data_IF_837489166268
#
_entry.id   IF_837489166268
#
_cell.length_a   1.000
_cell.length_b   1.000
_cell.length_c   1.000
_cell.angle_alpha   90.00
_cell.angle_beta   90.00
_cell.angle_gamma   90.00
#
_symmetry.space_group_name_H-M   'P 1'
#
loop_
_entity.id
_entity.type
_entity.pdbx_description
1 polymer ?
#
# COMPACT_ATOMS: atom_id res chain seq x y z
N UNK A 1 1.96 -24.30 14.63
CA UNK A 1 1.64 -22.90 15.37
C UNK A 1 2.62 -21.92 14.59
N UNK A 2 3.47 -22.39 14.72
CA UNK A 2 4.87 -21.35 15.07
C UNK A 2 4.96 -21.25 13.05
N UNK A 3 4.46 -22.09 12.71
CA UNK A 3 4.27 -22.41 11.09
C UNK A 3 3.59 -21.18 11.21
N UNK A 4 2.23 -21.27 11.71
CA UNK A 4 0.92 -20.30 11.34
C UNK A 4 1.50 -18.98 11.40
N UNK A 5 2.55 -18.37 12.31
CA UNK A 5 3.11 -16.71 12.62
C UNK A 5 3.69 -16.81 11.04
N UNK A 6 4.65 -17.73 10.70
CA UNK A 6 5.50 -17.46 9.29
C UNK A 6 4.44 -17.53 8.48
N UNK A 7 3.39 -18.50 8.27
CA UNK A 7 2.44 -18.30 7.75
C UNK A 7 1.89 -16.80 7.07
N UNK A 8 1.52 -16.32 8.45
CA UNK A 8 1.15 -14.90 8.60
C UNK A 8 1.30 -13.76 7.89
N UNK A 9 3.02 -13.58 7.93
CA UNK A 9 3.55 -12.82 7.04
C UNK A 9 3.34 -13.29 5.77
N UNK A 10 3.78 -14.38 5.11
CA UNK A 10 3.60 -15.08 4.05
C UNK A 10 2.55 -14.47 3.18
N UNK A 11 1.29 -15.03 3.86
CA UNK A 11 -0.36 -14.66 3.18
C UNK A 11 -0.38 -13.01 3.39
N UNK A 12 0.28 -12.17 4.61
CA UNK A 12 -0.31 -10.66 4.19
C UNK A 12 0.57 -10.50 3.18
N UNK A 13 1.55 -10.74 2.17
CA UNK A 13 2.32 -10.25 1.58
C UNK A 13 1.22 -10.74 0.07
N UNK A 14 0.88 -12.06 0.40
CA UNK A 14 0.43 -12.33 -0.56
C UNK A 14 -0.89 -11.85 -1.18
N UNK A 15 -1.66 -11.36 -0.41
CA UNK A 15 -3.07 -10.50 -0.23
C UNK A 15 -2.76 -8.98 -0.90
N UNK A 16 -1.57 -8.60 -0.45
CA UNK A 16 -1.66 -6.93 -1.47
C UNK A 16 -1.61 -7.11 -2.68
N UNK A 17 -2.13 -6.02 -3.67
CA UNK A 17 -2.33 -6.17 -4.87
C UNK A 17 -0.52 -5.64 -5.21
N UNK A 18 -0.29 -5.96 -6.81
CA UNK A 18 1.23 -6.18 -7.14
C UNK A 18 1.32 -4.01 -7.25
N UNK A 19 2.32 -3.96 -6.87
CA UNK A 19 2.77 -2.70 -7.01
C UNK A 19 2.27 -1.81 -8.12
N UNK A 20 2.07 -2.07 -9.57
CA UNK A 20 1.25 -1.64 -10.31
C UNK A 20 -0.37 -1.17 -9.86
N UNK A 21 -0.99 -2.21 -10.03
CA UNK A 21 -2.30 -1.73 -9.49
C UNK A 21 -2.20 -1.27 -8.28
N UNK A 22 -1.75 -1.80 -6.84
CA UNK A 22 -2.18 -0.33 -6.31
C UNK A 22 -1.75 0.87 -6.78
N UNK A 23 -0.67 0.81 -7.06
CA UNK A 23 -0.07 2.28 -7.57
C UNK A 23 -1.41 2.72 -8.23
N UNK A 24 -2.08 2.32 -9.26
CA UNK A 24 -3.43 2.81 -10.23
C UNK A 24 -4.74 3.52 -8.92
N UNK A 25 -4.70 2.48 -8.35
CA UNK A 25 -5.74 2.73 -7.35
C UNK A 25 -5.74 3.85 -6.17
N UNK A 26 -3.86 4.01 -6.08
CA UNK A 26 -4.19 5.07 -5.13
C UNK A 26 -4.05 6.56 -6.10
N UNK A 27 -3.67 6.49 -7.02
CA UNK A 27 -3.65 7.54 -8.04
C UNK A 27 -5.08 7.82 -8.30
N UNK A 28 -6.12 7.04 -8.06
CA UNK A 28 -7.63 7.03 -8.24
C UNK A 28 -7.95 8.09 -7.30
N UNK A 29 -7.56 8.12 -6.33
CA UNK A 29 -8.00 8.98 -5.08
C UNK A 29 -7.69 10.74 -5.15
N UNK A 30 -7.14 10.80 -6.27
CA UNK A 30 -6.08 12.31 -6.32
C UNK A 30 -6.57 12.96 -4.97
N UNK A 31 -5.43 12.48 -4.42
CA UNK A 31 -4.72 12.73 -3.33
C UNK A 31 -3.30 13.64 -3.85
N UNK A 32 -2.84 14.82 -2.63
CA UNK A 32 -2.30 15.72 -3.42
C UNK A 32 -0.86 15.94 -2.91
N UNK A 33 -0.56 15.15 -1.43
CA UNK A 33 0.39 14.67 -0.53
C UNK A 33 0.39 13.64 0.53
N UNK A 34 1.81 13.48 0.58
CA UNK A 34 1.51 12.15 1.60
C UNK A 34 0.86 12.54 2.93
N UNK A 35 0.35 13.88 3.21
CA UNK A 35 -0.14 13.99 4.35
C UNK A 35 -1.56 13.37 3.84
N UNK A 36 -2.39 14.01 2.73
CA UNK A 36 -3.53 13.69 2.39
C UNK A 36 -3.31 11.97 2.47
N UNK A 37 -2.65 11.06 1.70
CA UNK A 37 -2.54 9.72 1.90
C UNK A 37 -2.86 9.39 3.66
N UNK A 38 -1.67 10.02 4.09
CA UNK A 38 -1.76 9.15 6.07
C UNK A 38 -3.59 9.60 6.54
N UNK A 39 -4.04 10.79 6.03
CA UNK A 39 -5.40 11.44 6.44
C UNK A 39 -6.16 10.34 5.61
N UNK A 40 -6.19 10.03 4.96
CA UNK A 40 -7.11 9.25 4.02
C UNK A 40 -6.89 7.52 4.65
N UNK A 41 -5.87 7.26 5.23
CA UNK A 41 -5.41 6.00 5.36
C UNK A 41 -6.56 6.29 6.96
N UNK A 42 -6.79 6.80 7.48
CA UNK A 42 -6.98 7.18 9.07
C UNK A 42 -8.62 7.12 9.02
N UNK A 43 -9.11 7.92 8.38
CA UNK A 43 -10.59 8.66 8.16
C UNK A 43 -11.06 7.18 7.58
N UNK A 44 -10.74 6.44 6.65
CA UNK A 44 -11.54 5.51 5.57
C UNK A 44 -11.23 4.35 5.29
N UNK A 45 -12.40 3.43 5.18
CA UNK A 45 -11.95 1.98 5.24
C UNK A 45 -10.98 1.81 4.09
N UNK A 46 -9.84 1.67 4.40
CA UNK A 46 -8.90 1.43 3.37
C UNK A 46 -9.14 -0.78 3.00
N UNK A 47 -9.15 -0.84 1.77
CA UNK A 47 -9.09 -1.91 1.23
C UNK A 47 -7.42 -2.47 1.83
N UNK A 48 -7.98 -3.81 2.55
CA UNK A 48 -6.96 -4.99 3.16
C UNK A 48 -5.76 -5.06 2.40
N UNK A 49 -5.75 -4.91 0.84
CA UNK A 49 -5.09 -5.57 0.14
C UNK A 49 -3.96 -4.34 -0.15
N UNK A 50 -4.34 -2.92 -0.02
CA UNK A 50 -3.64 -1.50 -0.11
C UNK A 50 -3.07 -1.37 0.90
N UNK A 51 -1.16 -1.53 1.23
CA UNK A 51 -0.54 -1.44 1.91
C UNK A 51 -0.93 0.26 3.24
N UNK A 52 -0.77 0.57 4.02
CA UNK A 52 -0.40 2.10 4.68
C UNK A 52 0.67 2.85 4.64
N UNK A 53 1.98 1.81 4.45
CA UNK A 53 3.50 2.11 4.18
C UNK A 53 3.55 1.48 2.78
N UNK A 54 2.88 2.23 1.89
CA UNK A 54 3.75 1.43 0.46
C UNK A 54 5.14 1.59 0.08
N UNK A 55 5.86 2.39 0.94
CA UNK A 55 7.00 2.70 0.64
C UNK A 55 7.98 2.05 1.64
N UNK A 56 7.62 1.00 2.29
CA UNK A 56 8.03 -0.56 3.41
C UNK A 56 7.42 -1.54 2.45
N UNK A 57 6.49 -1.33 2.12
CA UNK A 57 5.32 -2.56 1.35
C UNK A 57 6.14 -2.89 -0.05
N UNK A 58 6.64 -2.14 -0.62
CA UNK A 58 6.93 -2.36 -2.02
C UNK A 58 8.44 -1.65 -2.11
N UNK A 59 9.21 -1.90 -1.25
CA UNK A 59 10.46 -0.76 -1.37
C UNK A 59 11.49 -1.64 -2.38
N UNK A 60 11.39 -2.97 -2.71
CA UNK A 60 12.15 -3.57 -3.76
C UNK A 60 10.98 -3.80 -4.60
N UNK A 61 9.97 -3.64 -4.80
CA UNK A 61 8.80 -4.16 -5.64
C UNK A 61 8.28 -3.51 -6.44
N UNK A 62 9.44 -1.81 -6.94
CA UNK A 62 8.65 -0.93 -7.99
C UNK A 62 8.50 0.58 -7.29
N UNK A 63 8.51 0.49 -5.99
CA UNK A 63 8.63 1.90 -5.02
C UNK A 63 9.28 2.99 -6.03
N UNK A 64 8.92 4.00 -5.96
CA UNK A 64 9.34 4.98 -6.45
C UNK A 64 9.53 6.79 -5.65
N UNK A 65 8.53 6.68 -4.97
CA UNK A 65 8.15 8.07 -3.90
C UNK A 65 6.54 8.51 -3.97
N UNK A 66 6.39 8.78 -2.98
CA UNK A 66 5.02 9.07 -2.54
C UNK A 66 3.98 10.09 -3.78
N UNK A 67 4.75 11.15 -4.92
CA UNK A 67 4.33 11.96 -5.66
C UNK A 67 3.91 10.78 -6.91
N UNK A 68 5.25 9.66 -6.96
CA UNK A 68 5.09 9.16 -8.45
C UNK A 68 3.29 8.09 -7.42
N UNK A 69 3.84 7.44 -6.70
CA UNK A 69 2.33 6.44 -6.17
C UNK A 69 1.11 7.37 -6.18
N UNK A 70 1.23 8.89 -6.23
CA UNK A 70 -0.52 8.92 -5.55
C UNK A 70 -0.20 10.03 -7.15
N UNK A 71 0.49 10.02 -7.95
CA UNK A 71 0.13 10.53 -9.21
C UNK A 71 0.24 12.21 -9.31
N UNK A 72 0.67 12.95 -7.94
CA UNK A 72 0.34 14.40 -8.13
C UNK A 72 2.21 14.92 -8.60
#
# INVERSE_FOLDING_TARGET
FFIYNINMKYIYELKLQNFLEAREFSRSLNLKSKKDWDTWCKGNIKPNNIPVLPNVAYKNKGWVSYKDWLGY
#
